data_IF_947340643589
#
_entry.id   IF_947340643589
#
_cell.length_a   1.000
_cell.length_b   1.000
_cell.length_c   1.000
_cell.angle_alpha   90.00
_cell.angle_beta   90.00
_cell.angle_gamma   90.00
#
_symmetry.space_group_name_H-M   'P 1'
#
loop_
_entity.id
_entity.type
_entity.pdbx_description
1 polymer ?
#
# COMPACT_ATOMS: atom_id res chain seq x y z
N UNK A 1 -2.35 -7.41 17.45
CA UNK A 1 -2.50 -6.80 16.17
C UNK A 1 -3.37 -5.44 16.96
N UNK A 2 -2.95 -4.38 16.33
CA UNK A 2 -3.68 -3.06 16.43
C UNK A 2 -4.56 -2.98 15.26
N UNK A 3 -5.92 -2.02 15.91
CA UNK A 3 -6.73 -1.98 14.85
C UNK A 3 -7.67 -0.78 14.56
N UNK A 4 -8.10 -0.18 14.06
CA UNK A 4 -9.10 0.98 13.72
C UNK A 4 -9.97 1.10 12.58
N UNK A 5 -11.20 1.27 13.09
CA UNK A 5 -12.41 1.18 12.28
C UNK A 5 -13.29 2.18 12.39
N UNK A 6 -13.41 3.25 11.66
CA UNK A 6 -13.85 4.57 11.45
C UNK A 6 -15.15 4.24 10.21
N UNK A 7 -16.79 5.04 10.72
CA UNK A 7 -17.69 5.59 9.67
C UNK A 7 -17.10 6.56 8.71
N UNK A 8 -16.91 6.74 7.69
CA UNK A 8 -15.84 7.37 6.72
C UNK A 8 -16.37 7.34 5.41
N UNK A 9 -17.03 8.71 5.11
CA UNK A 9 -17.07 8.11 3.13
C UNK A 9 -15.75 9.07 2.39
N UNK A 10 -14.44 8.71 2.31
CA UNK A 10 -13.12 9.09 1.92
C UNK A 10 -13.59 8.05 0.45
N UNK A 11 -13.83 6.97 0.23
CA UNK A 11 -13.65 6.43 -0.91
C UNK A 11 -15.00 5.31 -1.21
N UNK A 12 -15.65 5.09 -1.45
CA UNK A 12 -16.97 4.09 -1.90
C UNK A 12 -17.63 4.36 -2.79
N UNK A 13 -17.70 2.95 -3.36
CA UNK A 13 -18.66 2.61 -4.87
C UNK A 13 -20.27 3.13 -4.35
N UNK A 14 -20.22 3.88 -4.72
CA UNK A 14 -22.59 3.72 -4.10
C UNK A 14 -23.22 3.30 -5.06
N UNK A 15 -24.49 2.69 -4.74
CA UNK A 15 -25.42 1.57 -5.35
C UNK A 15 -26.51 2.46 -5.61
N UNK A 16 -27.17 2.41 -6.96
CA UNK A 16 -28.19 3.61 -6.78
C UNK A 16 -28.31 4.06 -8.06
N UNK A 17 -27.41 4.53 -9.11
CA UNK A 17 -27.14 5.24 -10.57
C UNK A 17 -26.75 4.26 -11.08
N UNK A 18 -26.57 4.91 -12.46
CA UNK A 18 -25.74 4.35 -13.61
C UNK A 18 -24.64 3.40 -13.21
N UNK A 19 -24.64 2.41 -13.54
CA UNK A 19 -23.73 0.81 -13.01
C UNK A 19 -22.29 1.84 -13.72
N UNK A 20 -21.47 1.80 -12.60
CA UNK A 20 -19.92 2.57 -12.51
C UNK A 20 -19.04 1.82 -11.54
N UNK A 21 -17.99 1.78 -12.14
CA UNK A 21 -16.72 0.55 -11.53
C UNK A 21 -15.77 2.24 -10.87
N UNK A 22 -16.30 3.25 -11.32
CA UNK A 22 -15.81 4.42 -10.82
C UNK A 22 -16.61 5.05 -9.66
N UNK A 23 -15.18 4.79 -8.27
CA UNK A 23 -15.47 5.26 -7.40
C UNK A 23 -15.67 6.53 -7.01
N UNK A 24 -17.04 7.20 -5.84
CA UNK A 24 -17.01 8.58 -5.72
C UNK A 24 -15.53 8.75 -4.30
N UNK A 25 -14.61 9.40 -4.72
CA UNK A 25 -13.65 9.67 -3.85
C UNK A 25 -13.22 11.45 -3.44
N UNK A 26 -12.80 11.58 -2.14
CA UNK A 26 -12.63 12.94 -1.83
C UNK A 26 -11.07 12.35 -1.00
N UNK A 27 -10.29 12.76 -2.03
CA UNK A 27 -8.90 12.23 -2.11
C UNK A 27 -7.92 12.93 -0.90
N UNK A 28 -8.35 14.33 -0.28
CA UNK A 28 -7.95 14.99 0.84
C UNK A 28 -8.24 14.57 1.90
N UNK A 29 -9.54 14.02 2.25
CA UNK A 29 -10.10 12.77 3.14
C UNK A 29 -9.51 11.60 3.09
N UNK A 30 -9.19 10.90 2.00
CA UNK A 30 -8.76 9.19 2.14
C UNK A 30 -7.23 9.52 2.85
N UNK A 31 -6.86 10.51 2.16
CA UNK A 31 -4.98 10.20 2.91
C UNK A 31 -5.19 10.91 4.09
N UNK A 32 -6.39 11.52 5.04
CA UNK A 32 -6.15 11.81 6.35
C UNK A 32 -6.77 10.46 7.12
N UNK A 33 -7.44 9.92 6.49
CA UNK A 33 -8.51 9.16 7.08
C UNK A 33 -7.01 7.74 6.65
N UNK A 34 -6.52 7.29 6.36
CA UNK A 34 -5.17 6.61 5.92
C UNK A 34 -4.45 6.49 6.79
N UNK A 35 -3.79 7.83 7.11
CA UNK A 35 -2.97 8.27 7.89
C UNK A 35 -3.30 8.32 9.88
N UNK A 36 -4.58 8.73 9.59
CA UNK A 36 -5.17 8.95 11.06
C UNK A 36 -5.33 7.29 11.62
N UNK A 37 -5.95 6.27 10.53
CA UNK A 37 -6.11 5.11 11.30
C UNK A 37 -4.86 4.03 11.12
N UNK A 38 -3.95 4.59 10.85
CA UNK A 38 -2.16 4.25 10.83
C UNK A 38 -1.57 4.41 12.28
N UNK A 39 -1.70 5.86 12.29
CA UNK A 39 -1.35 6.33 13.91
C UNK A 39 -2.09 5.53 15.14
N UNK A 40 -3.64 4.97 14.97
CA UNK A 40 -3.98 4.52 15.65
C UNK A 40 -3.97 3.19 15.86
N UNK A 41 -3.28 2.35 14.71
CA UNK A 41 -2.99 1.10 14.50
C UNK A 41 -2.15 1.06 15.29
N UNK A 42 -1.00 1.39 15.39
CA UNK A 42 0.29 1.41 15.61
C UNK A 42 0.47 2.10 17.34
N UNK A 43 -0.41 3.04 17.56
CA UNK A 43 -0.32 3.29 18.82
C UNK A 43 -1.15 1.93 19.59
N UNK A 44 -2.30 1.19 19.03
CA UNK A 44 -2.84 0.35 19.80
C UNK A 44 -2.04 -1.61 19.54
N UNK A 45 -1.09 -1.28 18.39
CA UNK A 45 -0.48 -2.00 18.32
C UNK A 45 0.80 -2.21 19.43
N UNK A 46 1.52 -1.01 19.53
CA UNK A 46 2.56 -0.82 20.55
C UNK A 46 2.24 -1.14 22.28
N UNK A 47 0.58 -0.59 22.19
CA UNK A 47 -0.43 -0.91 23.57
C UNK A 47 -0.13 -2.16 24.18
N UNK A 48 -0.56 -2.91 22.85
CA UNK A 48 -0.83 -4.69 23.39
C UNK A 48 0.44 -5.07 23.54
N UNK A 49 1.37 -4.87 22.81
CA UNK A 49 2.52 -5.12 22.13
C UNK A 49 3.52 -5.16 23.54
N UNK A 50 3.59 -4.13 24.61
CA UNK A 50 3.97 -3.45 25.50
C UNK A 50 3.48 -4.19 26.56
N UNK A 51 1.98 -4.40 26.65
CA UNK A 51 1.32 -5.36 27.87
C UNK A 51 1.70 -6.29 28.14
N UNK A 52 1.85 -6.89 26.57
CA UNK A 52 2.57 -8.68 27.08
C UNK A 52 4.05 -9.50 27.06
N UNK A 53 5.14 -8.32 26.40
CA UNK A 53 6.35 -8.31 26.40
C UNK A 53 7.19 -7.21 27.24
N UNK A 54 6.25 -6.36 28.09
CA UNK A 54 7.01 -5.26 29.26
C UNK A 54 7.88 -4.61 27.92
N UNK A 55 7.96 -4.90 26.78
CA UNK A 55 9.18 -3.87 25.55
C UNK A 55 7.94 -3.07 24.92
N UNK A 56 8.15 -1.95 24.76
CA UNK A 56 7.63 -0.93 23.66
C UNK A 56 8.37 -1.29 22.38
N UNK A 57 7.35 -1.76 21.44
CA UNK A 57 7.83 -1.98 19.53
C UNK A 57 8.28 -0.48 19.35
N UNK A 58 9.46 -0.64 18.58
CA UNK A 58 10.05 0.72 17.34
C UNK A 58 9.93 0.14 16.42
N UNK A 59 9.43 1.11 15.15
CA UNK A 59 10.26 0.45 13.55
C UNK A 59 11.77 -0.32 13.33
N UNK A 60 12.46 0.02 14.04
CA UNK A 60 14.07 -0.50 14.67
C UNK A 60 13.63 -1.94 14.96
N UNK A 61 12.82 -2.21 15.75
CA UNK A 61 12.41 -3.65 15.76
C UNK A 61 12.21 -4.50 15.21
N UNK A 62 11.51 -3.94 13.53
CA UNK A 62 11.46 -4.80 12.76
C UNK A 62 12.24 -4.91 11.50
N UNK A 63 12.30 -5.61 10.68
CA UNK A 63 13.62 -5.64 9.54
C UNK A 63 12.59 -5.03 8.37
N UNK A 64 11.63 -5.26 8.50
CA UNK A 64 10.82 -4.64 6.91
C UNK A 64 9.52 -3.67 7.42
N UNK A 65 9.35 -2.62 6.68
CA UNK A 65 7.77 -2.10 7.21
C UNK A 65 6.81 -2.78 5.56
N UNK A 66 5.65 -2.90 5.49
CA UNK A 66 5.01 -3.22 4.61
C UNK A 66 3.75 -2.48 4.55
N UNK A 67 3.03 -1.80 3.56
CA UNK A 67 1.74 -0.33 3.78
C UNK A 67 1.08 -1.40 2.43
N UNK A 68 -0.18 -1.17 2.74
CA UNK A 68 -1.01 -0.77 1.53
C UNK A 68 -0.41 0.43 0.64
N UNK A 69 -0.42 -0.12 -0.61
CA UNK A 69 -0.05 1.41 -1.05
C UNK A 69 -0.70 1.61 -2.26
N UNK A 70 -1.70 2.62 -1.88
CA UNK A 70 -2.64 3.47 -3.35
C UNK A 70 -1.80 3.96 -3.94
N UNK A 71 -0.59 4.98 -3.77
CA UNK A 71 0.76 5.21 -4.86
C UNK A 71 1.97 5.22 -3.89
N UNK A 72 3.17 5.17 -4.28
CA UNK A 72 4.54 5.24 -3.31
C UNK A 72 4.49 6.83 -2.43
N UNK A 73 3.38 7.26 -2.76
CA UNK A 73 4.16 9.00 -1.74
C UNK A 73 3.51 8.24 -0.12
N UNK A 74 2.27 7.94 -0.57
CA UNK A 74 1.53 7.86 0.47
C UNK A 74 2.50 7.08 1.71
N UNK A 75 2.95 5.78 1.22
CA UNK A 75 3.77 4.74 1.79
C UNK A 75 4.83 5.85 2.19
N UNK A 76 5.43 6.17 1.71
CA UNK A 76 6.96 7.15 2.29
C UNK A 76 6.20 8.49 3.55
N UNK A 77 5.10 8.52 3.39
CA UNK A 77 4.71 9.41 4.63
C UNK A 77 3.96 8.73 5.70
N UNK A 78 3.71 7.53 5.41
CA UNK A 78 3.17 6.60 6.47
C UNK A 78 4.40 6.12 7.56
N UNK A 79 5.59 5.99 6.47
CA UNK A 79 6.90 5.62 7.70
C UNK A 79 7.26 6.39 8.16
N UNK A 80 7.16 8.00 7.36
CA UNK A 80 7.40 9.09 8.11
C UNK A 80 6.71 8.89 9.46
N UNK A 81 5.77 8.84 9.68
CA UNK A 81 4.38 8.99 10.41
C UNK A 81 5.10 8.22 12.15
N UNK A 82 5.28 6.76 11.23
CA UNK A 82 5.15 5.76 12.64
C UNK A 82 7.07 6.32 12.99
N UNK A 83 7.79 6.50 12.43
CA UNK A 83 9.10 7.69 12.58
C UNK A 83 9.17 8.70 14.04
N UNK A 84 8.24 9.26 13.31
CA UNK A 84 7.59 10.39 14.29
C UNK A 84 6.75 9.96 15.44
N UNK A 85 6.04 9.15 15.16
CA UNK A 85 4.99 8.43 16.36
C UNK A 85 6.40 7.67 17.52
N UNK A 86 7.23 7.24 17.51
CA UNK A 86 8.10 6.72 17.87
C UNK A 86 9.17 7.85 18.53
N UNK A 87 9.47 8.95 18.24
CA UNK A 87 10.17 10.05 18.45
C UNK A 87 9.33 11.05 19.47
N UNK A 88 7.97 11.07 19.42
CA UNK A 88 7.72 11.67 20.70
C UNK A 88 7.58 11.20 21.97
N UNK A 89 7.22 12.39 22.72
CA UNK A 89 7.44 11.80 24.46
C UNK A 89 6.85 10.72 25.01
N UNK A 90 5.57 9.74 24.43
CA UNK A 90 4.72 9.36 24.91
C UNK A 90 5.15 7.48 24.63
N UNK A 91 6.28 7.73 24.14
CA UNK A 91 7.32 6.61 23.41
C UNK A 91 8.86 6.86 24.14
N UNK A 92 8.92 7.21 25.49
CA UNK A 92 10.24 7.31 25.55
C UNK A 92 11.25 8.12 25.49
N UNK A 93 11.67 8.63 24.09
CA UNK A 93 12.81 9.35 24.01
C UNK A 93 13.22 10.46 23.74
N UNK A 94 12.72 11.17 24.64
CA UNK A 94 13.35 12.47 25.39
C UNK A 94 13.27 12.55 26.81
N UNK A 95 12.51 11.56 27.18
CA UNK A 95 12.87 11.82 29.04
C UNK A 95 13.97 10.13 29.50
N UNK A 96 14.98 10.72 28.67
CA UNK A 96 16.44 10.07 29.27
C UNK A 96 16.97 8.31 28.77
N UNK A 97 16.21 8.18 27.74
CA UNK A 97 16.97 7.15 26.97
C UNK A 97 16.98 7.06 25.36
N UNK A 98 18.25 7.14 25.17
CA UNK A 98 19.31 6.54 24.05
C UNK A 98 18.44 6.08 22.63
N UNK A 99 17.61 6.70 21.97
CA UNK A 99 16.95 6.94 20.66
C UNK A 99 17.96 6.83 19.88
N UNK A 100 19.71 6.37 19.18
CA UNK A 100 20.46 6.44 18.50
C UNK A 100 20.14 7.50 17.25
N UNK A 101 18.47 7.52 17.10
CA UNK A 101 18.06 8.47 16.21
C UNK A 101 17.63 9.94 16.54
N UNK A 102 17.44 10.35 17.92
CA UNK A 102 16.99 11.42 18.57
C UNK A 102 19.13 12.13 18.99
N UNK A 103 19.92 10.99 18.84
CA UNK A 103 21.20 11.25 19.26
C UNK A 103 22.09 12.40 17.78
N UNK A 104 21.34 11.07 16.67
CA UNK A 104 21.47 11.81 15.53
C UNK A 104 21.04 13.38 14.68
N UNK A 105 20.21 13.60 15.21
CA UNK A 105 19.75 15.16 14.88
C UNK A 105 20.65 16.30 15.06
N UNK A 106 20.77 16.76 14.24
CA UNK A 106 21.22 18.21 14.63
C UNK A 106 20.28 19.16 14.90
N UNK A 107 20.79 20.43 15.66
CA UNK A 107 19.92 21.22 16.68
C UNK A 107 18.92 21.99 15.78
N UNK A 108 19.73 22.29 14.86
CA UNK A 108 18.58 22.57 13.87
C UNK A 108 17.17 21.33 13.41
N UNK A 109 17.32 20.65 13.38
CA UNK A 109 16.68 19.37 13.25
C UNK A 109 15.81 19.09 14.46
N UNK A 110 16.31 19.68 15.47
CA UNK A 110 15.91 18.68 17.01
C UNK A 110 14.82 20.24 17.12
N UNK A 111 15.32 21.48 17.47
CA UNK A 111 14.22 23.02 17.31
C UNK A 111 13.13 22.38 16.21
N UNK A 112 13.51 22.28 15.17
CA UNK A 112 11.91 22.22 14.15
C UNK A 112 11.40 21.00 14.20
N UNK A 113 11.53 19.60 14.88
CA UNK A 113 11.12 18.70 15.49
C UNK A 113 10.12 19.37 16.51
N UNK A 114 10.51 20.38 17.58
CA UNK A 114 9.98 20.59 19.12
C UNK A 114 9.08 21.65 18.59
N UNK A 115 9.06 22.70 17.52
CA UNK A 115 8.22 23.40 16.91
C UNK A 115 7.40 22.66 16.38
N UNK A 116 7.01 21.73 15.48
CA UNK A 116 6.24 20.64 14.81
C UNK A 116 5.62 20.10 15.97
N UNK A 117 6.23 19.36 16.74
CA UNK A 117 5.35 18.93 18.20
C UNK A 117 4.21 19.39 19.05
N UNK A 118 4.08 20.70 18.88
CA UNK A 118 3.17 21.76 19.47
C UNK A 118 2.09 21.73 18.36
N UNK A 119 1.87 20.75 16.92
CA UNK A 119 0.91 21.25 16.82
C UNK A 119 -0.03 20.07 16.73
N UNK A 120 -1.06 20.24 17.21
CA UNK A 120 -1.87 18.85 16.78
C UNK A 120 -2.11 18.24 16.12
N UNK A 121 -1.91 16.53 16.53
CA UNK A 121 -1.74 15.06 15.72
C UNK A 121 -2.80 15.29 14.11
N UNK A 122 -3.92 15.82 14.63
CA UNK A 122 -5.36 16.17 13.77
C UNK A 122 -4.96 17.48 12.56
N UNK A 123 -4.07 18.03 12.73
CA UNK A 123 -3.69 18.76 11.87
C UNK A 123 -2.21 18.80 11.32
N UNK A 124 -1.55 17.82 11.27
CA UNK A 124 -0.61 17.51 10.81
C UNK A 124 -0.45 16.57 9.60
N UNK A 125 -1.48 15.64 9.68
CA UNK A 125 -1.68 15.06 7.99
C UNK A 125 -1.70 15.67 7.13
N UNK A 126 -2.12 16.85 6.54
CA UNK A 126 -2.26 17.32 5.06
C UNK A 126 -1.22 18.75 5.23
N UNK A 127 -0.55 19.15 6.61
CA UNK A 127 0.77 20.49 6.90
C UNK A 127 1.83 19.89 6.01
N UNK A 128 2.17 20.77 4.80
CA UNK A 128 3.21 20.38 4.21
C UNK A 128 4.62 20.28 4.49
N UNK A 129 4.76 21.12 6.15
CA UNK A 129 5.96 21.66 6.08
C UNK A 129 6.36 20.38 7.17
N UNK A 130 5.04 19.60 8.04
CA UNK A 130 5.67 18.65 8.85
C UNK A 130 5.44 17.37 7.89
N UNK A 131 5.43 17.26 6.93
CA UNK A 131 5.18 16.18 6.04
C UNK A 131 6.78 15.87 5.15
N UNK A 132 7.11 17.39 4.69
CA UNK A 132 8.46 17.57 4.41
C UNK A 132 9.53 17.13 5.57
N UNK A 133 9.30 17.67 6.69
CA UNK A 133 10.61 17.08 7.94
C UNK A 133 10.70 15.90 7.69
N UNK A 134 9.24 15.55 8.43
CA UNK A 134 9.26 14.19 8.66
C UNK A 134 9.54 13.24 7.83
N UNK A 135 9.50 13.27 6.75
CA UNK A 135 9.74 12.09 5.60
C UNK A 135 11.48 12.72 5.12
N UNK A 136 11.58 13.56 5.12
CA UNK A 136 13.11 13.47 5.67
C UNK A 136 14.18 13.05 6.81
N UNK A 137 13.09 13.18 8.02
CA UNK A 137 13.61 12.61 9.14
C UNK A 137 13.53 11.36 8.57
N UNK A 138 12.53 10.64 7.74
CA UNK A 138 12.86 8.99 8.09
C UNK A 138 13.06 8.49 7.39
N UNK A 139 13.88 9.14 6.34
CA UNK A 139 14.40 8.95 4.64
C UNK A 139 15.28 7.46 4.89
N UNK A 140 16.31 7.64 5.52
CA UNK A 140 17.31 6.53 5.78
C UNK A 140 16.20 5.02 6.31
N UNK A 141 15.54 5.30 7.25
CA UNK A 141 14.95 4.28 7.70
C UNK A 141 13.38 3.74 6.57
N UNK A 142 13.24 4.99 5.56
CA UNK A 142 12.59 4.36 4.60
C UNK A 142 13.08 3.40 3.79
N UNK A 143 14.63 3.71 3.36
CA UNK A 143 14.70 3.30 2.34
C UNK A 143 15.69 1.93 2.73
N UNK A 144 15.80 1.76 3.90
CA UNK A 144 16.42 0.42 4.80
C UNK A 144 14.91 -0.12 4.78
N UNK A 145 13.85 -0.38 5.16
CA UNK A 145 12.68 -1.05 5.18
C UNK A 145 11.95 -1.26 4.28
N UNK A 146 11.28 -0.04 3.82
CA UNK A 146 10.20 -0.58 3.01
C UNK A 146 10.86 0.18 1.81
N UNK A 147 11.45 0.71 1.14
CA UNK A 147 11.93 0.93 -0.09
C UNK A 147 12.42 0.07 -1.29
N UNK A 148 13.28 -1.03 -0.55
CA UNK A 148 13.58 -1.66 -1.25
C UNK A 148 12.53 -2.87 -1.89
N UNK A 149 11.16 -3.09 -1.49
CA UNK A 149 9.93 -4.11 -1.91
C UNK A 149 8.93 -3.21 -2.18
N UNK A 150 9.18 -2.04 -2.78
CA UNK A 150 8.22 -1.63 -3.23
C UNK A 150 8.30 -1.57 -5.28
N UNK A 151 8.82 -2.35 -5.39
CA UNK A 151 8.97 -3.14 -6.67
C UNK A 151 8.01 -3.09 -7.94
N UNK A 152 6.86 -3.86 -7.27
CA UNK A 152 5.35 -3.96 -8.17
C UNK A 152 4.50 -2.46 -7.75
N UNK A 153 4.46 -1.86 -6.65
CA UNK A 153 3.86 -0.89 -6.61
C UNK A 153 3.66 0.26 -7.63
N UNK A 154 5.58 0.35 -7.94
CA UNK A 154 5.76 1.69 -8.40
C UNK A 154 5.66 1.45 -9.93
N UNK A 155 5.95 0.35 -10.41
CA UNK A 155 5.16 -0.71 -12.06
C UNK A 155 4.12 -0.91 -12.31
N UNK A 156 3.71 -1.14 -11.59
CA UNK A 156 1.88 -1.53 -11.48
C UNK A 156 0.90 -0.87 -11.23
N UNK A 157 1.54 0.51 -10.36
CA UNK A 157 0.58 1.22 -9.31
C UNK A 157 -0.51 0.30 -8.15
N UNK A 158 -1.72 0.46 -7.92
CA UNK A 158 -2.59 0.77 -7.14
C UNK A 158 -3.17 -0.74 -7.50
N UNK A 159 -3.35 -1.88 -6.75
CA UNK A 159 -3.44 -3.42 -6.90
C UNK A 159 -5.00 -3.72 -5.77
N UNK A 160 -5.21 -2.16 -5.03
CA UNK A 160 -6.31 -2.50 -3.89
C UNK A 160 -5.80 -3.75 -2.96
N UNK A 161 -6.34 -4.61 -2.57
CA UNK A 161 -6.41 -5.60 -1.73
C UNK A 161 -5.08 -6.52 -1.79
N UNK A 162 -4.79 -6.71 -2.74
CA UNK A 162 -3.07 -7.16 -3.46
C UNK A 162 -2.11 -6.09 -3.02
N UNK A 163 -1.89 -4.79 -3.11
CA UNK A 163 -1.18 -4.23 -2.83
C UNK A 163 0.08 -3.99 -1.82
N UNK A 164 -0.68 -4.26 -0.63
CA UNK A 164 0.07 -4.84 0.11
C UNK A 164 1.11 -6.27 0.03
N UNK A 165 0.57 -7.21 -0.38
CA UNK A 165 1.18 -8.92 -0.74
C UNK A 165 2.04 -8.10 -1.60
N UNK A 166 1.76 -7.42 -2.48
CA UNK A 166 2.93 -7.41 -3.67
C UNK A 166 4.19 -6.74 -3.29
N UNK A 167 3.99 -5.65 -1.97
CA UNK A 167 5.27 -5.49 -1.18
C UNK A 167 5.61 -6.75 -0.27
N UNK A 168 5.13 -7.67 0.29
CA UNK A 168 5.81 -9.15 0.64
C UNK A 168 6.08 -10.02 -0.14
N UNK A 169 6.06 -9.97 -1.64
CA UNK A 169 6.57 -10.77 -2.77
C UNK A 169 7.54 -10.11 -3.17
N UNK A 170 8.09 -9.08 -3.56
CA UNK A 170 9.23 -8.43 -3.23
C UNK A 170 10.35 -8.87 -2.61
N UNK A 171 9.82 -8.23 -0.87
CA UNK A 171 10.50 -9.18 -0.04
C UNK A 171 11.41 -10.35 0.45
N UNK A 172 10.31 -11.05 -0.20
CA UNK A 172 10.64 -12.77 -0.43
C UNK A 172 11.53 -12.82 -1.32
N UNK A 173 10.90 -11.90 -2.55
CA UNK A 173 12.00 -11.96 -3.99
C UNK A 173 13.58 -12.03 -3.77
N UNK A 174 13.74 -10.66 -3.13
CA UNK A 174 15.25 -10.29 -3.30
C UNK A 174 15.88 -10.92 -1.99
N UNK A 175 15.08 -11.51 -1.14
CA UNK A 175 15.84 -11.80 0.28
C UNK A 175 16.24 -13.28 0.68
N UNK A 176 17.57 -13.08 0.94
CA UNK A 176 17.88 -15.14 1.00
C UNK A 176 16.87 -15.28 2.27
N UNK A 177 16.69 -16.67 2.35
CA UNK A 177 16.42 -17.14 3.04
C UNK A 177 16.46 -17.13 4.69
N UNK A 178 18.01 -16.92 4.69
CA UNK A 178 19.03 -17.04 6.07
C UNK A 178 18.53 -15.60 6.86
N UNK A 179 18.49 -14.69 5.71
CA UNK A 179 18.07 -13.03 6.00
C UNK A 179 16.72 -13.06 7.02
N UNK A 180 15.84 -14.02 6.28
CA UNK A 180 14.06 -14.10 6.82
C UNK A 180 13.88 -14.72 8.26
N UNK A 181 14.70 -15.67 8.23
CA UNK A 181 14.21 -16.15 9.33
C UNK A 181 14.34 -15.74 11.03
N UNK A 182 13.63 -15.86 11.77
CA UNK A 182 13.75 -15.01 12.80
C UNK A 182 13.01 -13.39 12.29
N UNK A 183 13.02 -13.13 11.53
CA UNK A 183 13.03 -11.61 11.35
C UNK A 183 11.39 -11.16 11.94
N UNK A 184 10.83 -10.23 12.25
CA UNK A 184 10.03 -9.61 12.36
C UNK A 184 9.32 -8.78 11.02
N UNK A 185 8.19 -8.89 10.51
CA UNK A 185 7.70 -7.82 9.46
C UNK A 185 6.35 -7.09 10.07
N UNK A 186 7.10 -6.03 10.25
CA UNK A 186 5.59 -5.09 10.36
C UNK A 186 4.92 -4.55 9.07
N UNK A 187 3.37 -4.86 9.20
CA UNK A 187 1.86 -5.02 8.15
C UNK A 187 1.43 -4.00 8.46
N UNK A 188 1.13 -3.29 7.69
CA UNK A 188 -0.11 -1.92 7.86
C UNK A 188 -1.38 -2.55 6.73
N UNK A 189 -2.07 -2.89 6.56
CA UNK A 189 -3.14 -2.98 5.78
C UNK A 189 -4.44 -2.10 6.12
N UNK A 190 -4.63 -1.37 5.01
CA UNK A 190 -6.25 -0.41 4.87
C UNK A 190 -6.69 -0.93 3.83
N UNK A 191 -8.11 -1.45 4.03
CA UNK A 191 -9.01 -2.26 3.76
C UNK A 191 -8.31 -3.56 3.08
N UNK A 192 -9.11 -4.52 4.06
CA UNK A 192 -8.63 -6.11 4.49
C UNK A 192 -8.10 -6.96 3.34
N UNK A 193 -7.73 -7.75 4.21
CA UNK A 193 -6.69 -9.06 3.72
C UNK A 193 -6.10 -10.05 4.21
N UNK A 194 -5.78 -11.12 4.10
CA UNK A 194 -4.89 -11.87 4.60
C UNK A 194 -4.01 -13.03 3.70
N UNK A 195 -3.20 -13.65 3.82
CA UNK A 195 -2.14 -14.28 3.47
C UNK A 195 -1.18 -15.38 3.80
N UNK A 196 -1.08 -16.53 3.25
CA UNK A 196 0.10 -17.46 3.15
C UNK A 196 1.07 -17.92 1.91
N UNK A 197 2.21 -18.39 1.84
CA UNK A 197 3.29 -19.21 1.02
C UNK A 197 3.55 -18.74 -0.28
N UNK A 198 4.54 -18.36 -0.50
CA UNK A 198 5.10 -18.04 -2.09
C UNK A 198 6.73 -18.08 -2.31
N UNK A 199 7.89 -18.62 -1.80
CA UNK A 199 8.94 -18.31 -2.05
C UNK A 199 9.25 -18.44 -3.72
N UNK A 200 9.42 -19.39 -4.41
CA UNK A 200 9.23 -19.61 -5.63
C UNK A 200 8.71 -18.65 -6.52
N UNK A 201 7.32 -18.55 -5.85
CA UNK A 201 6.73 -17.85 -6.93
C UNK A 201 6.80 -16.27 -7.17
N UNK A 202 6.95 -15.90 -5.93
CA UNK A 202 7.85 -14.83 -5.87
C UNK A 202 8.71 -14.19 -6.78
N UNK A 203 10.03 -14.72 -6.68
CA UNK A 203 10.94 -14.75 -7.98
C UNK A 203 10.39 -14.71 -9.57
N UNK A 204 9.32 -15.39 -9.89
CA UNK A 204 9.13 -15.63 -10.91
C UNK A 204 8.31 -14.50 -11.18
N UNK A 205 7.04 -13.74 -10.34
CA UNK A 205 6.29 -12.73 -10.01
C UNK A 205 7.70 -11.23 -10.92
N UNK A 206 8.29 -11.48 -10.24
CA UNK A 206 9.51 -9.82 -10.21
C UNK A 206 9.94 -10.07 -12.14
N UNK A 207 10.66 -11.62 -12.57
CA UNK A 207 10.98 -11.61 -13.67
C UNK A 207 9.68 -11.06 -15.13
N UNK A 208 8.37 -11.67 -14.08
CA UNK A 208 7.47 -11.72 -15.67
C UNK A 208 6.90 -10.27 -15.26
N UNK A 209 7.49 -8.66 -14.36
CA UNK A 209 6.93 -7.32 -14.64
C UNK A 209 8.21 -7.22 -16.32
N UNK A 210 9.41 -7.17 -16.09
CA UNK A 210 9.38 -7.34 -17.52
C UNK A 210 9.22 -7.73 -18.90
N UNK A 211 8.67 -8.83 -18.80
CA UNK A 211 7.98 -9.19 -19.89
C UNK A 211 6.32 -8.72 -20.13
N UNK A 212 6.21 -7.69 -19.66
CA UNK A 212 4.69 -7.07 -19.88
C UNK A 212 5.49 -6.00 -21.54
N UNK A 213 4.02 -6.20 -22.02
CA UNK A 213 4.37 -5.10 -23.38
C UNK A 213 3.48 -3.67 -22.80
N UNK A 214 4.34 -2.65 -23.26
CA UNK A 214 4.06 -1.12 -22.77
C UNK A 214 3.22 -1.17 -24.28
N UNK A 215 2.20 -0.19 -24.17
CA UNK A 215 0.81 0.27 -24.17
C UNK A 215 1.12 2.13 -24.74
N UNK A 216 0.78 2.64 -25.67
CA UNK A 216 0.65 4.10 -25.93
C UNK A 216 -0.22 4.51 -24.99
N UNK A 217 -0.45 5.67 -24.04
CA UNK A 217 -1.27 6.40 -23.56
C UNK A 217 -2.84 6.14 -24.74
N UNK A 218 -2.70 6.58 -25.78
CA UNK A 218 -3.94 6.28 -26.45
C UNK A 218 -4.52 5.13 -26.47
N UNK A 219 -3.68 4.15 -26.34
CA UNK A 219 -4.16 3.03 -26.58
C UNK A 219 -4.71 2.50 -25.04
N UNK A 220 -3.84 2.36 -24.26
CA UNK A 220 -4.67 3.26 -22.91
C UNK A 220 -5.97 3.39 -22.66
N UNK A 221 -5.89 4.64 -22.91
CA UNK A 221 -7.69 5.27 -22.76
C UNK A 221 -8.44 4.39 -23.88
N UNK A 222 -8.10 4.16 -25.12
CA UNK A 222 -8.95 3.41 -25.91
C UNK A 222 -9.71 1.74 -25.10
N UNK A 223 -8.94 1.06 -24.36
CA UNK A 223 -8.74 -0.12 -23.29
C UNK A 223 -9.62 0.76 -22.33
N UNK A 224 -9.91 1.57 -21.78
CA UNK A 224 -9.92 1.93 -20.64
C UNK A 224 -11.88 2.41 -20.88
N UNK A 225 -11.78 3.20 -22.23
CA UNK A 225 -13.33 3.55 -23.16
C UNK A 225 -14.04 1.54 -22.97
N UNK A 226 -13.75 0.95 -23.57
CA UNK A 226 -13.99 -0.55 -24.01
C UNK A 226 -14.55 -0.61 -22.66
N UNK A 227 -13.45 -0.71 -21.46
CA UNK A 227 -14.34 -1.05 -20.53
C UNK A 227 -15.82 -0.50 -19.82
N UNK A 228 -15.49 0.43 -19.81
CA UNK A 228 -16.87 1.37 -20.30
C UNK A 228 -17.78 1.00 -20.78
N UNK A 229 -17.48 0.74 -21.73
CA UNK A 229 -18.83 0.17 -22.70
C UNK A 229 -19.24 -1.55 -22.42
N UNK A 230 -18.03 -2.47 -22.13
CA UNK A 230 -18.66 -3.43 -21.40
C UNK A 230 -19.53 -3.52 -20.47
N UNK A 231 -19.04 -2.31 -19.34
CA UNK A 231 -20.08 -2.01 -18.60
C UNK A 231 -21.88 -1.34 -18.08
N UNK A 232 -21.59 -0.64 -19.43
CA UNK A 232 -22.73 -0.06 -19.84
C UNK A 232 -23.52 -1.03 -20.67
N UNK A 233 -23.10 -2.18 -21.89
CA UNK A 233 -23.91 -2.76 -22.32
C UNK A 233 -24.74 -3.85 -21.79
N UNK A 234 -24.33 -4.27 -20.54
CA UNK A 234 -25.09 -5.27 -19.51
C UNK A 234 -24.74 -6.84 -20.60
N UNK A 235 -25.85 -7.38 -20.54
CA UNK A 235 -26.06 -8.83 -21.26
C UNK A 235 -26.89 -9.17 -22.36
N UNK A 236 -26.94 -9.98 -23.65
CA UNK A 236 -25.48 -11.02 -23.77
C UNK A 236 -24.27 -10.11 -24.08
N UNK A 237 -23.02 -10.39 -23.48
CA UNK A 237 -21.75 -9.42 -24.10
C UNK A 237 -20.92 -10.79 -24.67
N UNK A 238 -20.75 -10.39 -25.75
CA UNK A 238 -19.14 -11.15 -26.38
C UNK A 238 -17.67 -9.60 -26.53
N UNK A 239 -16.53 -10.21 -25.14
CA UNK A 239 -15.32 -8.93 -25.95
C UNK A 239 -14.48 -9.12 -26.91
N UNK A 240 -14.53 -8.37 -27.08
CA UNK A 240 -14.17 -7.47 -28.42
C UNK A 240 -12.52 -8.60 -29.08
N UNK A 241 -12.30 -8.82 -28.18
CA UNK A 241 -11.09 -9.72 -28.61
C UNK A 241 -11.15 -10.94 -28.65
N UNK A 242 -12.26 -11.60 -28.34
CA UNK A 242 -13.15 -13.04 -28.43
C UNK A 242 -14.24 -13.17 -30.24
N UNK A 243 -14.25 -12.12 -30.35
CA UNK A 243 -15.25 -11.48 -31.68
C UNK A 243 -13.90 -11.35 -33.11
N UNK A 244 -12.88 -10.62 -32.37
CA UNK A 244 -12.56 -10.28 -34.13
C UNK A 244 -11.11 -11.31 -34.01
N UNK A 245 -10.49 -12.55 -33.74
CA UNK A 245 -9.79 -13.22 -33.98
C UNK A 245 -8.34 -12.66 -33.24
N UNK A 246 -8.48 -11.53 -32.99
CA UNK A 246 -7.38 -10.53 -32.32
C UNK A 246 -6.13 -11.42 -31.69
N UNK A 247 -5.15 -11.57 -31.91
CA UNK A 247 -3.78 -12.20 -30.83
C UNK A 247 -4.42 -11.39 -29.96
N UNK A 248 -4.45 -12.10 -28.68
CA UNK A 248 -4.66 -12.25 -27.30
C UNK A 248 -2.86 -11.84 -26.64
N UNK A 249 -2.82 -10.87 -26.06
CA UNK A 249 -1.02 -10.23 -25.55
C UNK A 249 -1.06 -11.08 -24.33
N UNK A 250 -1.42 -12.09 -23.99
CA UNK A 250 -1.47 -12.49 -22.58
C UNK A 250 -0.23 -13.50 -21.96
N UNK A 251 0.24 -13.84 -21.12
CA UNK A 251 0.66 -14.47 -20.81
C UNK A 251 0.33 -15.91 -20.82
N UNK A 252 0.70 -16.79 -21.50
CA UNK A 252 0.61 -18.61 -21.19
C UNK A 252 0.02 -18.79 -20.23
N UNK A 253 -0.86 -19.35 -19.90
CA UNK A 253 -1.76 -20.04 -19.17
C UNK A 253 -2.58 -19.36 -18.58
N UNK A 254 -2.96 -17.80 -19.06
CA UNK A 254 -3.88 -16.66 -18.42
C UNK A 254 -5.44 -17.11 -18.66
N UNK A 255 -6.10 -17.00 -17.52
CA UNK A 255 -7.80 -17.28 -18.25
C UNK A 255 -8.08 -15.76 -18.29
N UNK A 256 -9.11 -15.40 -18.96
CA UNK A 256 -10.10 -14.36 -20.22
C UNK A 256 -11.34 -14.98 -20.34
N UNK A 257 -12.27 -13.50 -20.03
CA UNK A 257 -13.69 -13.96 -20.17
C UNK A 257 -13.95 -14.20 -21.78
N UNK A 258 -14.86 -15.28 -21.59
CA UNK A 258 -15.16 -15.35 -23.54
C UNK A 258 -16.59 -15.13 -23.84
N UNK A 259 -17.35 -14.64 -22.83
CA UNK A 259 -18.63 -14.59 -23.18
C UNK A 259 -19.65 -14.34 -21.92
N UNK A 260 -20.28 -13.42 -22.08
CA UNK A 260 -21.92 -13.43 -20.92
C UNK A 260 -22.89 -13.45 -21.90
N UNK A 261 -23.19 -14.55 -21.19
CA UNK A 261 -25.03 -15.06 -21.78
C UNK A 261 -25.87 -14.07 -21.27
N UNK A 262 -26.93 -14.49 -21.90
CA UNK A 262 -28.21 -13.92 -21.29
C UNK A 262 -28.66 -13.41 -19.88
N UNK A 263 -28.05 -14.23 -19.47
CA UNK A 263 -28.63 -14.59 -17.53
C UNK A 263 -27.59 -14.07 -16.93
N UNK A 264 -26.71 -13.70 -17.79
CA UNK A 264 -25.46 -12.72 -17.15
C UNK A 264 -24.44 -14.18 -16.47
N UNK A 265 -24.36 -15.31 -17.45
CA UNK A 265 -23.71 -16.65 -16.50
C UNK A 265 -22.08 -15.88 -17.34
N UNK A 266 -21.09 -16.21 -16.85
CA UNK A 266 -19.80 -16.10 -17.41
C UNK A 266 -19.08 -17.05 -18.29
N UNK A 267 -18.71 -17.30 -19.49
CA UNK A 267 -17.91 -17.85 -19.86
C UNK A 267 -16.49 -17.66 -19.99
N UNK A 268 -15.17 -19.05 -19.57
CA UNK A 268 -13.98 -18.47 -19.34
C UNK A 268 -12.95 -19.61 -19.66
N UNK A 269 -12.14 -19.10 -20.75
CA UNK A 269 -11.32 -19.93 -21.75
C UNK A 269 -10.02 -19.54 -21.08
N UNK A 270 -8.62 -20.78 -21.36
CA UNK A 270 -7.49 -20.15 -20.94
C UNK A 270 -6.75 -20.09 -22.28
N UNK A 271 -5.49 -19.21 -21.96
CA UNK A 271 -5.24 -18.70 -23.24
C UNK A 271 -3.81 -20.00 -22.93
N UNK A 272 -3.02 -20.51 -24.46
CA UNK A 272 -2.09 -21.19 -23.93
C UNK A 272 -0.91 -21.00 -24.85
#
# INVERSE_FOLDING_TARGET
MGRCVNDVFDFYKPVGGISSEYPAVDGHLSVRTYLNALDECYRNFQHWHTKITQKKPTVKDFHSVLFHAPFCKIVQKAMARLVYTDMTKENGLINGSSSALASALTEEMRDKFNELKSIPTEKTYMDRDFNKFSMELSQDVFDQKVSPYMEFNRRLGNMYTASLYAQLIDLVAISSQECLVNKRILMYSYGGGYYQKMVKSAKSACQRLDQRNKCSPEQYSQSMKSREDLIKAGSPYVPVHASNGLKMDLFANTYYLANIDKSFVREYKRHF
#
